data_IF_941712958415
#
_entry.id   IF_941712958415
#
_cell.length_a   1.000
_cell.length_b   1.000
_cell.length_c   1.000
_cell.angle_alpha   90.00
_cell.angle_beta   90.00
_cell.angle_gamma   90.00
#
_symmetry.space_group_name_H-M   'P 1'
#
loop_
_entity.id
_entity.type
_entity.pdbx_description
1 polymer ?
#
# COMPACT_ATOMS: atom_id res chain seq x y z
N UNK A 1 10.44 -23.95 -11.32
CA UNK A 1 12.03 -24.29 -10.87
C UNK A 1 11.21 -25.25 -9.78
N UNK A 2 11.26 -26.38 -10.44
CA UNK A 2 11.34 -27.23 -9.58
C UNK A 2 12.63 -27.25 -8.73
N UNK A 3 13.07 -26.86 -7.80
CA UNK A 3 13.99 -27.55 -6.87
C UNK A 3 14.01 -28.67 -6.30
N UNK A 4 14.48 -29.78 -6.97
CA UNK A 4 14.51 -30.84 -6.12
C UNK A 4 15.40 -30.78 -5.28
N UNK A 5 15.17 -30.65 -3.74
CA UNK A 5 15.37 -30.29 -2.61
C UNK A 5 16.54 -31.46 -2.29
N UNK A 6 17.60 -31.49 -1.64
CA UNK A 6 18.37 -31.96 -0.93
C UNK A 6 17.83 -33.06 0.26
N UNK A 7 17.48 -34.13 0.09
CA UNK A 7 17.11 -34.64 1.42
C UNK A 7 18.30 -35.07 2.08
N UNK A 8 18.09 -34.84 3.72
CA UNK A 8 19.18 -35.53 4.51
C UNK A 8 18.70 -36.04 5.83
N UNK A 9 18.70 -37.39 6.13
CA UNK A 9 18.54 -37.41 7.75
C UNK A 9 19.49 -37.10 8.14
N UNK A 10 19.35 -36.58 9.45
CA UNK A 10 20.51 -36.55 10.60
C UNK A 10 19.74 -37.07 11.49
N UNK A 11 20.60 -38.04 12.07
CA UNK A 11 20.25 -39.39 12.95
C UNK A 11 20.74 -38.24 14.32
N UNK A 12 19.06 -38.20 14.75
CA UNK A 12 19.14 -38.40 16.59
C UNK A 12 19.78 -38.84 17.44
N UNK A 13 20.45 -38.91 18.19
CA UNK A 13 20.36 -39.17 18.95
C UNK A 13 19.62 -39.39 19.96
N UNK A 14 18.86 -40.64 20.84
CA UNK A 14 18.08 -40.72 21.08
C UNK A 14 16.39 -40.75 20.80
N UNK A 15 15.73 -41.61 20.55
CA UNK A 15 14.22 -41.78 20.89
C UNK A 15 13.30 -40.53 20.09
N UNK A 16 13.64 -39.85 18.92
CA UNK A 16 12.52 -39.40 18.22
C UNK A 16 13.30 -39.99 16.44
N UNK A 17 11.72 -39.64 16.02
CA UNK A 17 11.67 -40.51 14.89
C UNK A 17 12.73 -39.23 13.95
N UNK A 18 13.52 -39.50 12.69
CA UNK A 18 14.27 -38.84 12.07
C UNK A 18 13.42 -37.57 11.65
N UNK A 19 14.25 -36.17 11.57
CA UNK A 19 13.64 -35.27 11.14
C UNK A 19 13.96 -34.98 9.85
N UNK A 20 13.28 -35.42 9.00
CA UNK A 20 13.67 -34.90 7.56
C UNK A 20 14.22 -33.24 7.24
N UNK A 21 15.28 -32.98 7.18
CA UNK A 21 15.84 -31.38 6.72
C UNK A 21 15.65 -31.33 5.08
N UNK A 22 14.89 -30.93 4.67
CA UNK A 22 15.25 -30.57 3.06
C UNK A 22 15.84 -28.95 2.80
N UNK A 23 17.18 -29.97 2.68
CA UNK A 23 18.07 -28.46 2.53
C UNK A 23 18.36 -28.43 1.08
N UNK A 24 18.87 -29.33 0.12
CA UNK A 24 18.06 -29.51 -1.35
C UNK A 24 18.79 -31.07 -1.86
N UNK A 25 18.25 -31.51 -2.95
CA UNK A 25 18.81 -32.66 -3.65
C UNK A 25 19.97 -32.18 -3.66
N UNK A 26 20.60 -33.67 -3.46
CA UNK A 26 22.17 -33.78 -4.21
C UNK A 26 21.66 -35.08 -5.10
N UNK A 27 22.73 -35.12 -6.19
CA UNK A 27 22.85 -36.05 -7.25
C UNK A 27 22.92 -37.21 -6.44
N UNK A 28 22.30 -38.43 -6.80
CA UNK A 28 22.24 -39.74 -5.82
C UNK A 28 23.63 -40.18 -5.91
N UNK A 29 24.38 -39.52 -6.26
CA UNK A 29 25.97 -40.16 -6.34
C UNK A 29 26.64 -39.81 -5.17
N UNK A 30 25.82 -39.21 -3.90
CA UNK A 30 26.58 -38.35 -2.64
C UNK A 30 25.96 -39.33 -1.56
N UNK A 31 26.60 -40.00 -1.34
CA UNK A 31 26.03 -41.07 0.08
C UNK A 31 26.09 -40.31 1.55
N UNK A 32 26.67 -39.44 1.71
CA UNK A 32 26.98 -38.80 2.78
C UNK A 32 27.01 -36.64 2.54
N UNK A 33 26.24 -36.77 2.94
CA UNK A 33 26.49 -35.01 3.18
C UNK A 33 27.97 -34.54 3.85
N UNK A 34 29.03 -34.73 3.63
CA UNK A 34 30.18 -34.24 4.63
C UNK A 34 29.17 -32.32 4.60
N UNK A 35 28.70 -31.62 5.05
CA UNK A 35 28.75 -29.99 5.43
C UNK A 35 29.64 -29.63 5.92
N UNK A 36 31.12 -30.46 6.01
CA UNK A 36 32.06 -29.95 6.31
C UNK A 36 33.78 -30.81 6.15
N UNK A 37 34.51 -29.89 5.82
CA UNK A 37 35.69 -30.41 5.13
C UNK A 37 36.38 -31.72 6.39
N UNK A 38 36.57 -32.95 5.78
CA UNK A 38 37.25 -33.74 7.28
C UNK A 38 38.01 -33.65 7.54
N UNK A 39 39.21 -32.64 7.68
CA UNK A 39 39.90 -32.68 8.55
C UNK A 39 40.38 -32.47 10.07
N UNK A 40 39.51 -32.76 10.72
CA UNK A 40 39.43 -32.96 12.32
C UNK A 40 39.03 -34.12 13.43
N UNK A 41 38.08 -34.80 12.58
CA UNK A 41 37.22 -36.23 12.83
C UNK A 41 36.20 -35.80 14.28
N UNK A 42 35.61 -34.67 13.84
CA UNK A 42 34.95 -34.46 15.07
C UNK A 42 34.12 -33.79 14.17
N UNK A 43 32.62 -33.88 14.33
CA UNK A 43 31.34 -32.96 13.29
C UNK A 43 31.27 -32.17 14.90
N UNK A 44 30.95 -31.07 13.50
CA UNK A 44 31.01 -29.40 14.15
C UNK A 44 29.31 -29.64 14.71
N UNK A 45 29.14 -28.52 15.79
CA UNK A 45 27.64 -28.26 15.61
C UNK A 45 25.97 -28.17 14.83
N UNK A 46 25.83 -28.70 14.57
CA UNK A 46 25.06 -28.48 14.16
C UNK A 46 23.85 -27.69 14.51
N UNK A 47 23.24 -26.50 14.57
CA UNK A 47 21.85 -26.24 15.25
C UNK A 47 20.65 -26.53 14.37
N UNK A 48 20.03 -27.71 14.59
CA UNK A 48 18.33 -28.30 14.41
C UNK A 48 17.60 -27.39 14.98
N UNK A 49 16.73 -26.96 13.94
CA UNK A 49 15.48 -25.64 14.49
C UNK A 49 14.35 -27.09 13.96
N UNK A 50 13.56 -27.59 14.96
CA UNK A 50 12.49 -28.38 14.86
C UNK A 50 11.02 -26.97 14.57
N UNK A 51 10.59 -26.88 13.48
CA UNK A 51 9.37 -25.86 13.11
C UNK A 51 7.99 -26.75 13.24
N UNK A 52 8.29 -27.63 13.72
CA UNK A 52 7.04 -28.97 13.70
C UNK A 52 6.38 -28.87 15.31
N UNK A 53 7.38 -28.42 16.43
CA UNK A 53 7.01 -28.35 17.62
C UNK A 53 6.71 -26.93 18.46
N UNK A 54 6.24 -25.83 17.33
CA UNK A 54 6.37 -24.78 17.78
C UNK A 54 6.86 -24.33 19.22
N UNK A 55 7.50 -24.72 20.21
CA UNK A 55 7.98 -24.70 21.47
C UNK A 55 8.90 -23.96 21.38
N UNK A 56 8.90 -22.31 21.12
CA UNK A 56 9.32 -21.35 21.14
C UNK A 56 10.75 -21.90 20.94
N UNK A 57 11.83 -21.23 20.32
CA UNK A 57 13.17 -21.20 19.02
C UNK A 57 14.43 -21.99 20.14
N UNK A 58 14.11 -23.36 20.47
CA UNK A 58 14.81 -24.00 21.13
C UNK A 58 15.83 -24.49 20.19
N UNK A 59 16.78 -24.09 20.13
CA UNK A 59 18.04 -24.53 19.20
C UNK A 59 18.51 -25.29 20.23
N UNK A 60 18.79 -27.09 19.93
CA UNK A 60 19.53 -27.98 20.36
C UNK A 60 20.91 -27.86 20.35
N UNK A 61 21.89 -27.31 20.74
CA UNK A 61 23.18 -26.93 20.36
C UNK A 61 23.46 -28.26 21.01
N UNK A 62 23.89 -29.12 19.42
CA UNK A 62 25.26 -30.04 19.40
C UNK A 62 26.35 -29.17 20.17
N UNK A 63 26.79 -29.86 21.32
CA UNK A 63 27.95 -28.94 22.19
C UNK A 63 29.30 -29.10 21.14
N UNK A 64 29.57 -28.17 20.94
CA UNK A 64 31.33 -28.21 20.25
C UNK A 64 31.80 -26.62 20.81
N UNK A 65 32.40 -26.81 22.29
CA UNK A 65 32.48 -26.07 23.01
C UNK A 65 32.69 -24.34 22.72
N UNK A 66 31.30 -23.81 22.51
CA UNK A 66 31.29 -22.21 22.48
C UNK A 66 31.22 -21.67 21.03
N UNK A 67 31.24 -22.30 20.13
CA UNK A 67 31.55 -21.79 18.49
C UNK A 67 30.19 -21.28 17.97
N UNK A 68 29.56 -20.58 17.90
CA UNK A 68 28.01 -20.44 16.73
C UNK A 68 28.84 -20.51 14.93
N UNK A 69 28.19 -21.72 14.66
CA UNK A 69 28.50 -22.24 13.49
C UNK A 69 27.86 -20.92 12.39
N UNK A 70 28.53 -20.72 11.03
CA UNK A 70 28.07 -19.79 10.29
C UNK A 70 28.16 -20.15 9.13
N UNK A 71 26.78 -20.94 8.19
CA UNK A 71 27.19 -21.28 6.51
C UNK A 71 27.64 -19.62 5.94
N UNK A 72 28.40 -20.03 4.67
CA UNK A 72 28.34 -19.56 3.83
C UNK A 72 27.11 -18.83 3.18
N UNK A 73 26.54 -19.68 2.94
CA UNK A 73 24.95 -19.11 2.48
C UNK A 73 24.15 -20.00 2.73
N UNK A 74 23.13 -19.06 2.86
CA UNK A 74 21.67 -19.94 2.74
C UNK A 74 20.68 -19.79 2.03
N UNK A 75 20.21 -20.75 1.23
CA UNK A 75 19.38 -20.57 -0.15
C UNK A 75 18.13 -21.69 0.08
N UNK A 76 16.81 -20.98 0.50
CA UNK A 76 15.93 -22.18 0.69
C UNK A 76 14.21 -21.51 0.08
N UNK A 77 13.34 -22.20 0.39
CA UNK A 77 12.15 -22.21 -0.01
C UNK A 77 11.19 -22.53 1.60
N UNK A 78 10.94 -21.60 2.71
CA UNK A 78 10.66 -21.84 3.76
C UNK A 78 9.31 -22.11 3.56
N UNK A 79 8.84 -22.67 4.70
CA UNK A 79 7.08 -22.90 5.15
C UNK A 79 6.74 -21.53 4.91
N UNK A 80 5.48 -21.31 4.38
CA UNK A 80 4.83 -19.70 4.52
C UNK A 80 4.31 -19.62 5.78
N UNK A 81 3.03 -20.76 5.61
CA UNK A 81 2.25 -20.01 7.23
C UNK A 81 2.31 -21.34 7.86
N UNK A 82 1.65 -21.44 9.31
CA UNK A 82 1.54 -22.26 10.13
C UNK A 82 0.71 -23.58 9.78
N UNK A 83 0.89 -24.64 9.47
CA UNK A 83 0.05 -25.62 9.40
C UNK A 83 -1.19 -25.81 10.83
N UNK A 84 -2.32 -26.03 9.43
CA UNK A 84 -3.88 -26.00 10.25
C UNK A 84 -3.62 -27.48 11.50
N UNK A 85 -3.57 -27.05 12.21
CA UNK A 85 -3.83 -28.39 13.38
C UNK A 85 -4.60 -28.35 14.56
N UNK A 86 -5.84 -26.98 14.19
CA UNK A 86 -6.45 -26.68 15.09
C UNK A 86 -8.21 -26.36 14.40
N UNK A 87 -8.79 -27.84 14.83
CA UNK A 87 -10.07 -27.86 15.21
C UNK A 87 -11.10 -26.53 15.56
N UNK A 88 -11.18 -25.61 15.33
CA UNK A 88 -11.76 -24.53 15.72
C UNK A 88 -12.25 -23.41 14.87
N UNK A 89 -13.33 -22.72 15.26
CA UNK A 89 -14.13 -21.87 14.20
C UNK A 89 -13.14 -21.06 13.88
N UNK A 90 -11.82 -20.87 14.17
CA UNK A 90 -10.81 -19.84 13.56
C UNK A 90 -9.93 -20.29 12.36
N UNK A 91 -10.62 -21.34 11.86
CA UNK A 91 -9.83 -22.24 10.93
C UNK A 91 -9.16 -21.59 9.26
N UNK A 92 -9.80 -20.46 9.11
CA UNK A 92 -9.56 -19.76 8.03
C UNK A 92 -8.22 -18.74 7.84
N UNK A 93 -7.34 -18.75 9.10
CA UNK A 93 -6.23 -17.62 9.22
C UNK A 93 -4.94 -18.33 9.92
N UNK A 94 -4.56 -19.06 8.45
CA UNK A 94 -2.75 -19.52 8.90
C UNK A 94 -2.05 -17.78 9.18
N UNK A 95 -1.52 -17.83 10.19
CA UNK A 95 -0.35 -16.73 10.53
C UNK A 95 0.98 -17.15 9.70
N UNK A 96 1.24 -16.24 9.10
CA UNK A 96 2.54 -16.52 8.14
C UNK A 96 3.92 -16.73 8.67
N UNK A 97 4.49 -17.46 8.66
CA UNK A 97 5.94 -17.70 9.49
C UNK A 97 7.07 -17.35 8.69
N UNK A 98 7.55 -17.59 7.63
CA UNK A 98 8.11 -17.07 6.54
C UNK A 98 9.10 -15.84 7.51
N UNK A 99 8.71 -14.84 7.61
CA UNK A 99 9.13 -13.99 8.05
C UNK A 99 10.14 -14.42 9.49
N UNK A 100 9.65 -15.35 10.45
CA UNK A 100 10.40 -15.81 11.19
C UNK A 100 12.00 -16.50 10.81
N UNK A 101 11.44 -17.18 9.67
CA UNK A 101 12.62 -17.72 8.70
C UNK A 101 13.78 -16.70 8.28
N UNK A 102 12.81 -15.44 7.64
CA UNK A 102 14.07 -14.81 6.91
C UNK A 102 15.01 -14.04 8.41
N UNK A 103 14.47 -14.17 9.38
CA UNK A 103 15.03 -13.94 10.66
C UNK A 103 16.21 -14.96 11.15
N UNK A 104 15.76 -15.99 11.27
CA UNK A 104 16.46 -17.33 11.65
C UNK A 104 17.60 -17.58 10.57
N UNK A 105 17.26 -17.53 9.53
CA UNK A 105 18.30 -17.31 7.90
C UNK A 105 19.62 -16.70 8.96
N UNK A 106 19.50 -15.34 8.91
CA UNK A 106 20.04 -13.98 8.82
C UNK A 106 21.34 -14.37 10.34
N UNK A 107 20.71 -15.17 11.46
CA UNK A 107 22.07 -15.94 12.44
C UNK A 107 22.91 -16.60 12.43
N UNK A 108 22.29 -17.46 10.90
CA UNK A 108 23.41 -18.23 10.52
C UNK A 108 24.26 -18.27 9.37
N UNK A 109 23.76 -17.50 9.12
CA UNK A 109 24.31 -17.08 7.33
C UNK A 109 24.76 -15.44 7.24
N UNK A 110 25.68 -15.17 6.65
CA UNK A 110 26.02 -13.33 6.50
C UNK A 110 25.42 -13.46 4.82
N UNK A 111 25.15 -14.33 3.84
CA UNK A 111 24.46 -14.48 2.64
C UNK A 111 23.43 -15.36 2.92
N UNK A 112 22.06 -14.55 2.30
CA UNK A 112 20.55 -15.39 2.67
C UNK A 112 19.97 -15.17 1.08
N UNK A 113 19.25 -16.57 0.62
CA UNK A 113 18.87 -15.79 -0.65
C UNK A 113 17.81 -16.85 -0.29
N UNK A 114 15.85 -16.24 -0.30
CA UNK A 114 14.74 -16.98 0.50
C UNK A 114 14.30 -16.41 -1.03
N UNK A 115 13.05 -17.73 -1.25
CA UNK A 115 11.60 -17.30 -1.71
C UNK A 115 10.14 -17.38 -1.10
N UNK A 116 9.66 -16.46 -0.99
CA UNK A 116 8.84 -16.65 0.06
C UNK A 116 7.45 -15.52 -0.53
N UNK A 117 6.12 -15.86 0.24
CA UNK A 117 5.33 -14.61 0.03
C UNK A 117 5.50 -13.52 -0.02
N UNK A 118 5.01 -12.01 -0.96
CA UNK A 118 5.76 -10.79 -1.40
C UNK A 118 4.86 -9.79 -0.13
N UNK A 119 3.85 -9.69 -0.40
CA UNK A 119 2.99 -9.20 0.66
C UNK A 119 3.49 -8.34 1.80
N UNK A 120 4.64 -8.73 2.67
CA UNK A 120 4.95 -7.71 3.30
C UNK A 120 5.23 -6.61 2.90
N UNK A 121 5.92 -6.56 1.26
CA UNK A 121 6.38 -5.55 0.58
C UNK A 121 5.75 -4.25 0.27
N UNK A 122 4.40 -4.91 0.22
CA UNK A 122 3.61 -3.84 0.12
C UNK A 122 2.63 -3.78 1.39
N UNK A 123 3.20 -3.74 1.93
CA UNK A 123 2.94 -3.23 3.81
C UNK A 123 1.19 -4.18 4.15
N UNK A 124 1.05 -5.39 3.30
CA UNK A 124 0.06 -5.93 3.65
C UNK A 124 0.35 -7.43 3.86
N UNK A 125 -0.99 -8.45 4.25
CA UNK A 125 -0.74 -9.35 4.84
C UNK A 125 -0.95 -9.26 6.30
N UNK A 126 -0.55 -10.28 6.78
CA UNK A 126 -0.49 -10.95 8.35
C UNK A 126 0.51 -10.79 9.02
N UNK A 127 1.96 -10.41 8.25
CA UNK A 127 3.51 -10.32 8.92
C UNK A 127 3.40 -8.64 10.07
N UNK A 128 3.96 -8.93 10.92
CA UNK A 128 4.23 -7.47 11.97
C UNK A 128 4.42 -6.59 10.77
N UNK A 129 3.51 -5.10 11.52
CA UNK A 129 3.64 -4.02 11.03
C UNK A 129 5.27 -3.33 11.25
N UNK A 130 5.44 -3.61 12.78
CA UNK A 130 7.25 -3.24 12.81
C UNK A 130 8.50 -3.88 12.18
N UNK A 131 7.75 -5.22 11.94
CA UNK A 131 8.97 -6.19 11.57
C UNK A 131 8.84 -6.11 9.56
N UNK A 132 7.54 -5.43 9.23
CA UNK A 132 7.68 -5.27 7.81
C UNK A 132 8.67 -3.76 7.69
N UNK A 133 8.31 -2.59 8.56
CA UNK A 133 9.03 -1.54 8.59
C UNK A 133 10.71 -1.96 8.87
N UNK A 134 11.00 -2.64 9.41
CA UNK A 134 12.31 -3.09 10.14
C UNK A 134 12.95 -3.43 8.88
N UNK A 135 12.40 -4.16 8.09
CA UNK A 135 12.90 -5.67 7.14
C UNK A 135 12.86 -4.38 5.51
N UNK A 136 11.84 -3.25 5.49
CA UNK A 136 11.48 -2.52 4.01
C UNK A 136 12.76 -1.41 4.46
N UNK A 137 13.17 -1.24 5.61
CA UNK A 137 14.56 0.17 5.27
C UNK A 137 16.17 -0.59 5.86
N UNK A 138 15.93 -2.21 5.70
CA UNK A 138 17.15 -2.38 5.91
C UNK A 138 18.14 -2.42 4.81
N UNK A 139 19.42 -2.15 5.21
CA UNK A 139 20.39 -1.23 3.93
C UNK A 139 20.93 -2.90 3.77
N UNK A 140 20.98 -4.11 4.04
CA UNK A 140 21.51 -5.14 4.27
C UNK A 140 20.47 -5.87 3.24
N UNK A 141 19.52 -5.44 2.67
CA UNK A 141 18.28 -6.59 2.21
C UNK A 141 18.18 -5.86 0.84
N UNK A 142 17.67 -6.43 -0.08
CA UNK A 142 16.68 -6.26 -1.25
C UNK A 142 16.62 -7.20 -2.04
N UNK A 143 15.22 -7.21 -2.51
CA UNK A 143 14.36 -8.30 -3.66
C UNK A 143 15.24 -8.21 -4.73
N UNK A 144 15.46 -9.55 -5.39
CA UNK A 144 16.06 -9.80 -6.09
C UNK A 144 15.20 -10.67 -7.69
N UNK A 145 13.62 -10.73 -7.53
CA UNK A 145 13.14 -11.08 -7.94
C UNK A 145 11.59 -10.43 -7.43
N UNK A 146 10.71 -10.50 -8.18
CA UNK A 146 9.01 -10.21 -8.05
C UNK A 146 8.20 -10.77 -9.13
N UNK A 147 7.18 -11.70 -8.69
CA UNK A 147 6.37 -12.10 -9.68
C UNK A 147 4.95 -12.09 -9.09
N UNK A 148 4.05 -11.18 -9.47
CA UNK A 148 2.26 -10.90 -9.28
C UNK A 148 1.62 -12.04 -9.43
N UNK A 149 1.82 -13.12 -10.14
CA UNK A 149 1.08 -14.56 -10.55
C UNK A 149 2.10 -15.60 -9.68
N UNK A 150 1.78 -15.94 -8.58
CA UNK A 150 2.49 -17.00 -8.37
C UNK A 150 2.63 -18.24 -8.61
N UNK A 151 1.51 -18.47 -9.36
CA UNK A 151 1.22 -19.76 -10.53
C UNK A 151 2.14 -19.72 -11.64
N UNK A 152 3.37 -18.91 -11.99
CA UNK A 152 4.07 -18.36 -12.84
C UNK A 152 5.64 -19.04 -12.17
N UNK A 153 5.53 -19.35 -11.25
CA UNK A 153 6.18 -20.07 -10.29
C UNK A 153 6.55 -21.43 -9.84
N UNK A 154 4.91 -21.18 -9.41
CA UNK A 154 4.38 -22.58 -8.27
C UNK A 154 3.17 -22.97 -8.85
N UNK A 155 3.25 -23.61 -10.03
CA UNK A 155 2.40 -24.07 -10.56
C UNK A 155 0.66 -24.90 -9.30
N UNK A 156 -0.64 -24.56 -9.86
CA UNK A 156 -1.54 -24.90 -9.11
C UNK A 156 -1.79 -24.19 -7.69
N UNK A 157 -0.37 -22.80 -7.52
CA UNK A 157 -1.23 -22.06 -6.46
C UNK A 157 -1.43 -20.71 -6.87
N UNK A 158 -2.14 -20.11 -5.74
CA UNK A 158 -2.96 -18.94 -5.60
C UNK A 158 -1.93 -18.38 -4.54
N UNK A 159 -0.85 -17.58 -4.70
CA UNK A 159 -0.31 -16.97 -3.44
C UNK A 159 -0.89 -15.51 -3.63
N UNK A 160 -1.56 -14.78 -2.20
CA UNK A 160 -2.30 -13.39 -3.11
C UNK A 160 -1.25 -12.83 -2.95
N UNK A 161 -0.92 -11.83 -3.82
CA UNK A 161 0.14 -10.42 -3.48
C UNK A 161 1.60 -11.19 -4.11
N UNK A 162 1.14 -12.21 -5.06
CA UNK A 162 2.82 -12.79 -5.70
C UNK A 162 3.77 -13.63 -4.61
N UNK A 163 4.94 -14.12 -5.45
CA UNK A 163 6.27 -14.43 -4.58
C UNK A 163 7.51 -13.63 -4.71
N UNK A 164 8.30 -13.42 -4.10
CA UNK A 164 9.72 -12.85 -3.86
C UNK A 164 10.48 -13.36 -3.43
N UNK A 165 11.53 -13.32 -4.96
CA UNK A 165 13.25 -14.04 -4.24
C UNK A 165 13.65 -12.43 -3.54
N UNK A 166 14.00 -12.71 -1.95
CA UNK A 166 15.29 -11.53 -1.82
C UNK A 166 16.44 -12.21 -1.28
N UNK A 167 17.25 -11.59 -1.27
CA UNK A 167 19.01 -11.09 -0.77
C UNK A 167 19.24 -10.41 0.28
N UNK A 168 20.03 -11.35 1.09
CA UNK A 168 20.35 -10.32 1.98
C UNK A 168 21.96 -10.71 2.54
N UNK A 169 22.82 -9.31 2.63
CA UNK A 169 24.40 -9.85 2.85
C UNK A 169 25.14 -8.90 3.77
N UNK A 170 25.14 -9.38 5.11
CA UNK A 170 25.73 -8.62 5.75
C UNK A 170 27.10 -7.90 5.74
N UNK A 171 27.63 -7.83 4.97
CA UNK A 171 28.94 -7.18 4.32
C UNK A 171 28.48 -6.41 3.14
N UNK A 172 27.18 -6.31 2.30
CA UNK A 172 27.11 -5.18 1.34
C UNK A 172 25.81 -4.57 2.08
N UNK A 173 25.87 -2.91 1.49
CA UNK A 173 25.31 -1.81 1.68
C UNK A 173 24.33 -1.87 0.55
N UNK A 174 22.68 -1.84 0.78
CA UNK A 174 22.35 -1.88 -1.00
C UNK A 174 21.35 -0.98 -0.39
N UNK A 175 20.35 -0.06 -1.42
CA UNK A 175 19.95 1.13 -1.46
C UNK A 175 18.21 0.21 -0.30
N UNK A 176 17.51 0.89 0.23
CA UNK A 176 16.60 0.07 1.06
C UNK A 176 15.22 -0.17 0.14
N UNK A 177 14.66 -1.12 0.44
CA UNK A 177 13.31 -1.42 -0.26
C UNK A 177 12.53 -0.20 -0.08
N UNK A 178 12.27 0.68 1.28
CA UNK A 178 11.42 1.12 1.38
C UNK A 178 10.11 1.07 1.15
N UNK A 179 9.42 1.78 0.21
CA UNK A 179 7.99 1.60 -0.63
C UNK A 179 8.16 0.67 -1.87
N UNK A 180 7.58 -0.23 -2.21
CA UNK A 180 7.73 -1.01 -2.94
C UNK A 180 6.59 -1.05 -3.76
N UNK A 181 6.30 -1.11 -4.87
CA UNK A 181 5.77 -1.31 -6.25
C UNK A 181 5.91 -2.72 -7.01
N UNK A 182 4.88 -3.23 -7.90
CA UNK A 182 5.32 -4.67 -8.84
C UNK A 182 6.06 -4.16 -9.51
N UNK A 183 6.17 -2.72 -10.44
CA UNK A 183 6.69 -2.29 -11.36
C UNK A 183 8.31 -1.66 -11.06
N UNK A 184 9.24 -1.93 -11.72
CA UNK A 184 10.78 -1.66 -11.80
C UNK A 184 10.81 -0.50 -12.05
N UNK A 185 10.30 0.46 -13.00
CA UNK A 185 9.86 1.72 -13.47
C UNK A 185 9.61 2.86 -12.87
N UNK A 186 8.37 2.23 -12.33
CA UNK A 186 7.67 2.78 -11.28
C UNK A 186 8.62 3.17 -9.60
N UNK A 187 9.42 1.63 -9.17
CA UNK A 187 10.23 2.14 -8.07
C UNK A 187 11.25 2.97 -8.39
N UNK A 188 11.95 2.91 -10.23
CA UNK A 188 13.16 3.97 -10.38
C UNK A 188 12.73 5.27 -10.34
N UNK A 189 11.04 5.93 -10.69
CA UNK A 189 10.83 7.06 -10.57
C UNK A 189 10.11 7.25 -8.81
N UNK A 190 9.57 6.50 -8.71
CA UNK A 190 9.69 6.96 -6.78
C UNK A 190 11.16 7.05 -6.33
N UNK A 191 12.06 6.64 -6.37
CA UNK A 191 13.32 6.91 -5.99
C UNK A 191 14.15 8.61 -6.63
N UNK A 192 13.32 9.02 -7.46
CA UNK A 192 13.54 10.44 -8.23
C UNK A 192 12.93 11.20 -7.30
N UNK A 193 11.57 10.63 -7.46
CA UNK A 193 10.44 12.13 -6.87
C UNK A 193 10.51 11.76 -5.55
N UNK A 194 10.63 11.09 -4.82
CA UNK A 194 10.28 10.87 -3.42
C UNK A 194 11.44 12.03 -2.20
N UNK A 195 12.66 12.27 -2.81
CA UNK A 195 13.83 12.91 -2.21
C UNK A 195 13.27 14.16 -2.33
N UNK A 196 12.82 14.83 -3.21
CA UNK A 196 12.64 16.14 -4.04
C UNK A 196 10.92 16.46 -3.24
N UNK A 197 10.19 15.71 -2.75
CA UNK A 197 9.16 16.29 -1.77
C UNK A 197 9.48 16.83 -0.82
N UNK A 198 9.08 18.38 -1.00
CA UNK A 198 8.68 19.07 0.35
C UNK A 198 7.83 18.49 0.64
N UNK A 199 6.63 18.81 0.18
CA UNK A 199 5.49 18.67 0.53
C UNK A 199 4.89 17.95 0.14
N UNK A 200 3.84 16.83 0.29
CA UNK A 200 2.56 16.25 -0.45
C UNK A 200 1.44 16.58 -0.91
N UNK A 201 1.28 16.66 -2.14
CA UNK A 201 -0.26 16.55 -2.22
C UNK A 201 -1.36 16.09 -1.31
N UNK A 202 -0.98 15.36 -0.58
CA UNK A 202 -2.27 14.40 0.59
C UNK A 202 -2.23 15.55 1.65
N UNK A 203 -0.99 16.96 1.75
CA UNK A 203 -1.44 17.32 3.10
C UNK A 203 -2.32 18.90 2.82
N UNK A 204 -2.75 18.70 1.51
CA UNK A 204 -4.05 19.84 1.23
C UNK A 204 -5.36 19.07 0.63
N UNK A 205 -5.20 17.53 0.92
CA UNK A 205 -6.54 16.68 0.92
C UNK A 205 -7.15 16.70 2.24
N UNK A 206 -8.64 17.07 1.81
CA UNK A 206 -9.31 16.80 3.47
C UNK A 206 -9.84 15.23 3.83
N UNK A 207 -9.99 15.30 4.62
CA UNK A 207 -10.55 13.79 5.24
C UNK A 207 -11.49 13.69 4.66
N UNK A 208 -12.41 12.62 4.84
CA UNK A 208 -13.55 12.16 4.65
C UNK A 208 -14.59 12.71 5.51
N UNK A 209 -15.74 12.83 5.11
CA UNK A 209 -16.93 13.38 6.15
C UNK A 209 -16.80 15.07 6.40
N UNK A 210 -15.50 15.58 6.52
CA UNK A 210 -15.46 16.67 6.99
C UNK A 210 -16.33 17.98 6.72
N UNK A 211 -17.34 17.67 6.02
CA UNK A 211 -18.62 18.86 5.82
C UNK A 211 -19.55 18.27 6.90
N UNK A 212 -20.41 18.97 7.70
CA UNK A 212 -21.12 18.29 8.82
C UNK A 212 -22.34 19.03 9.33
N UNK A 213 -23.23 18.51 9.69
CA UNK A 213 -24.86 19.35 9.97
C UNK A 213 -24.45 20.01 11.58
N UNK A 214 -25.03 21.27 11.38
CA UNK A 214 -24.98 22.24 12.56
C UNK A 214 -25.63 21.55 13.82
N UNK A 215 -25.67 22.18 15.06
CA UNK A 215 -26.51 22.07 16.06
C UNK A 215 -27.62 22.78 16.03
N UNK A 216 -27.79 23.62 14.83
CA UNK A 216 -29.10 24.11 14.62
C UNK A 216 -30.06 23.32 13.80
N UNK A 217 -29.49 22.46 12.63
CA UNK A 217 -30.19 21.60 11.98
C UNK A 217 -31.06 20.61 13.18
N UNK A 218 -30.37 19.97 14.13
CA UNK A 218 -30.58 18.47 15.02
C UNK A 218 -31.51 19.68 15.91
N UNK A 219 -31.71 20.76 16.17
CA UNK A 219 -32.95 21.54 17.31
C UNK A 219 -34.12 21.79 16.38
N UNK A 220 -33.84 22.44 14.60
CA UNK A 220 -34.87 22.70 14.59
C UNK A 220 -35.71 21.47 13.91
N UNK A 221 -34.94 20.47 13.64
CA UNK A 221 -35.56 18.76 12.86
C UNK A 221 -34.71 17.83 14.20
N UNK A 222 -35.28 17.53 15.22
CA UNK A 222 -34.92 17.06 16.23
C UNK A 222 -35.06 15.53 15.55
N UNK A 223 -35.87 14.93 14.80
CA UNK A 223 -36.16 13.46 13.93
C UNK A 223 -35.11 13.30 12.85
N UNK A 224 -33.95 13.88 12.84
CA UNK A 224 -32.55 13.96 12.17
C UNK A 224 -31.66 13.12 13.23
N UNK A 225 -31.95 12.73 14.39
CA UNK A 225 -31.35 11.81 15.21
C UNK A 225 -31.75 10.37 15.48
N UNK A 226 -33.07 10.14 14.80
CA UNK A 226 -33.81 9.15 14.81
C UNK A 226 -33.58 8.33 13.16
N UNK A 227 -33.19 9.55 12.24
CA UNK A 227 -32.95 9.02 10.71
C UNK A 227 -31.25 8.31 10.34
N UNK A 228 -30.27 9.12 11.32
CA UNK A 228 -29.02 8.94 11.43
C UNK A 228 -28.53 7.71 12.20
N UNK A 229 -27.42 6.89 11.94
CA UNK A 229 -27.18 6.03 12.40
C UNK A 229 -26.76 6.35 14.22
N UNK A 230 -26.58 5.57 15.34
CA UNK A 230 -25.83 6.25 16.45
C UNK A 230 -24.71 6.57 16.61
N UNK A 231 -24.19 7.87 17.25
CA UNK A 231 -23.18 8.83 16.86
C UNK A 231 -22.92 8.95 15.67
N UNK A 232 -23.33 9.47 14.50
CA UNK A 232 -23.18 9.70 13.10
C UNK A 232 -24.41 10.70 12.83
N UNK A 233 -24.96 11.65 13.92
CA UNK A 233 -26.18 12.08 13.81
C UNK A 233 -25.72 13.52 13.30
N UNK A 234 -24.36 14.08 13.14
CA UNK A 234 -24.08 15.47 12.37
C UNK A 234 -23.19 14.76 10.80
N UNK A 235 -23.15 13.60 10.73
CA UNK A 235 -22.60 13.29 9.23
C UNK A 235 -23.09 13.71 8.38
N UNK A 236 -22.84 14.17 7.03
CA UNK A 236 -23.49 14.73 5.88
C UNK A 236 -22.62 13.09 4.78
N UNK A 237 -23.31 12.40 5.48
CA UNK A 237 -22.59 10.55 4.93
C UNK A 237 -22.76 10.37 3.61
N UNK A 238 -22.69 9.39 2.92
CA UNK A 238 -23.21 8.85 1.93
C UNK A 238 -24.78 9.07 1.43
N UNK A 239 -25.53 8.37 2.35
CA UNK A 239 -26.64 8.17 1.95
C UNK A 239 -27.62 9.51 2.45
N UNK A 240 -26.65 10.60 2.94
CA UNK A 240 -27.26 11.95 3.34
C UNK A 240 -28.69 12.41 2.66
N UNK A 241 -28.41 12.50 0.97
CA UNK A 241 -29.84 13.18 0.27
C UNK A 241 -30.78 12.59 -0.02
N UNK A 242 -30.86 10.89 0.48
CA UNK A 242 -31.91 9.76 0.76
C UNK A 242 -32.67 10.40 1.99
N UNK A 243 -31.43 10.28 2.90
CA UNK A 243 -32.41 10.45 4.51
C UNK A 243 -32.76 11.45 4.76
N UNK A 244 -32.22 12.49 4.40
CA UNK A 244 -32.67 14.37 4.65
C UNK A 244 -33.64 14.89 3.59
N UNK A 245 -34.06 13.97 2.48
CA UNK A 245 -34.14 15.03 1.40
C UNK A 245 -35.76 15.79 2.44
N UNK A 246 -35.94 16.69 1.72
CA UNK A 246 -36.90 17.82 2.60
C UNK A 246 -36.85 18.06 3.38
N UNK A 247 -36.04 17.54 4.50
CA UNK A 247 -35.08 18.15 5.79
C UNK A 247 -34.18 19.13 5.71
N UNK A 248 -33.16 18.52 5.04
CA UNK A 248 -31.80 19.02 5.27
C UNK A 248 -31.58 19.31 3.58
N UNK A 249 -31.59 18.64 2.94
CA UNK A 249 -31.23 18.57 1.23
C UNK A 249 -32.69 18.65 0.46
N UNK A 250 -33.00 19.59 -0.43
CA UNK A 250 -33.76 20.02 -1.45
C UNK A 250 -32.98 19.83 -2.74
N UNK A 251 -33.93 19.38 -4.16
CA UNK A 251 -33.51 19.39 -5.77
C UNK A 251 -33.49 20.39 -6.11
N UNK A 252 -34.37 21.22 -5.77
CA UNK A 252 -34.93 22.53 -6.08
C UNK A 252 -34.51 23.39 -4.64
N UNK A 253 -33.96 24.78 -5.22
CA UNK A 253 -33.98 25.57 -3.93
C UNK A 253 -35.18 25.86 -3.30
N UNK A 254 -35.41 26.36 -1.92
CA UNK A 254 -36.87 26.55 -1.63
C UNK A 254 -37.20 28.09 -1.42
N UNK A 255 -38.06 28.76 -1.69
CA UNK A 255 -38.46 29.82 -2.03
C UNK A 255 -39.24 30.35 -0.65
N UNK A 256 -38.38 30.71 -0.19
CA UNK A 256 -38.15 31.05 1.54
C UNK A 256 -37.33 32.48 1.32
N UNK A 257 -36.80 33.20 2.67
CA UNK A 257 -36.49 33.96 2.55
C UNK A 257 -35.05 33.29 3.58
N UNK A 258 -34.38 32.05 3.53
CA UNK A 258 -33.16 31.68 4.04
C UNK A 258 -32.36 31.37 3.22
N UNK A 259 -30.93 31.26 3.62
CA UNK A 259 -29.49 31.62 2.59
C UNK A 259 -29.04 29.46 2.20
N UNK A 260 -29.46 29.50 0.96
CA UNK A 260 -28.94 28.15 0.51
C UNK A 260 -27.63 27.73 -0.54
N UNK A 261 -26.91 26.86 -0.25
CA UNK A 261 -25.60 26.56 -0.68
C UNK A 261 -25.87 25.15 -1.74
N UNK A 262 -25.10 24.83 -2.56
CA UNK A 262 -25.12 23.66 -3.25
C UNK A 262 -24.04 22.44 -2.82
N UNK A 263 -24.68 21.27 -2.70
CA UNK A 263 -24.23 20.07 -1.95
C UNK A 263 -23.66 19.25 -3.19
N UNK A 264 -22.79 18.79 -3.55
CA UNK A 264 -22.41 17.43 -4.74
C UNK A 264 -22.73 16.49 -3.66
N UNK A 265 -23.13 15.39 -4.47
CA UNK A 265 -23.00 13.93 -3.64
C UNK A 265 -23.15 13.05 -5.09
N UNK A 266 -23.37 11.81 -4.23
CA UNK A 266 -23.81 10.28 -5.04
C UNK A 266 -25.13 9.78 -5.19
N UNK A 267 -26.46 9.82 -5.99
CA UNK A 267 -27.06 8.58 -5.80
C UNK A 267 -26.98 8.29 -7.08
N UNK A 268 -27.36 6.70 -6.12
CA UNK A 268 -27.11 5.37 -7.43
C UNK A 268 -26.36 5.53 -8.19
N UNK A 269 -25.22 5.85 -8.02
CA UNK A 269 -24.06 6.02 -8.71
C UNK A 269 -23.69 7.13 -9.21
N UNK A 270 -24.67 7.96 -9.51
CA UNK A 270 -24.61 9.22 -10.53
C UNK A 270 -24.45 10.57 -9.56
N UNK A 271 -23.75 11.36 -10.22
CA UNK A 271 -23.09 12.71 -9.20
C UNK A 271 -25.07 13.40 -9.60
N UNK A 272 -25.15 14.02 -8.17
CA UNK A 272 -26.73 15.53 -8.02
C UNK A 272 -26.27 16.19 -7.68
N UNK A 273 -26.64 17.33 -7.38
CA UNK A 273 -26.72 18.74 -6.75
C UNK A 273 -28.37 18.58 -6.12
N UNK A 274 -27.48 19.08 -4.88
CA UNK A 274 -29.17 19.25 -3.84
C UNK A 274 -28.74 20.66 -3.24
N UNK A 275 -29.79 20.97 -2.85
CA UNK A 275 -29.42 22.76 -1.85
C UNK A 275 -29.73 22.23 -0.88
N UNK A 276 -28.92 22.99 0.35
CA UNK A 276 -28.75 22.66 1.80
C UNK A 276 -28.81 24.31 2.25
N UNK A 277 -29.86 24.65 3.42
CA UNK A 277 -29.48 25.65 4.14
C UNK A 277 -28.46 25.70 4.62
N UNK A 278 -27.82 27.23 4.66
CA UNK A 278 -26.63 27.09 5.09
C UNK A 278 -26.18 27.12 6.31
N UNK A 279 -27.08 27.84 7.32
CA UNK A 279 -26.75 27.40 8.72
C UNK A 279 -27.34 26.16 9.55
N UNK A 280 -27.37 24.97 8.73
CA UNK A 280 -28.10 23.99 9.00
C UNK A 280 -26.35 23.10 8.75
N UNK A 281 -25.76 23.61 8.33
CA UNK A 281 -24.39 23.49 8.22
C UNK A 281 -22.92 23.77 9.18
N UNK A 282 -22.06 22.48 9.55
CA UNK A 282 -21.11 23.13 9.94
C UNK A 282 -19.89 22.70 9.19
N UNK A 283 -19.20 23.32 7.93
CA UNK A 283 -18.34 23.37 7.09
C UNK A 283 -17.31 23.36 7.58
N UNK A 284 -15.89 22.68 6.67
CA UNK A 284 -14.48 23.18 6.66
C UNK A 284 -14.13 24.75 5.85
N UNK A 285 -13.04 25.23 6.31
CA UNK A 285 -12.31 26.39 5.95
C UNK A 285 -12.54 26.17 4.62
N UNK A 286 -12.20 24.95 3.66
CA UNK A 286 -12.36 24.86 2.55
C UNK A 286 -13.79 25.04 1.68
N UNK A 287 -14.37 25.34 2.41
CA UNK A 287 -15.86 25.66 2.26
C UNK A 287 -16.15 26.94 1.35
N UNK A 288 -15.15 28.00 2.04
CA UNK A 288 -15.11 29.40 1.59
C UNK A 288 -14.41 29.73 0.45
N UNK A 289 -13.31 28.93 -0.04
CA UNK A 289 -12.41 28.72 -0.78
C UNK A 289 -13.02 28.28 -2.58
N UNK A 290 -12.09 28.45 -3.47
CA UNK A 290 -11.79 27.47 -4.39
C UNK A 290 -11.13 26.47 -4.50
N UNK A 291 -11.71 24.93 -4.56
CA UNK A 291 -11.03 23.43 -4.07
C UNK A 291 -11.44 22.84 -5.71
N UNK A 292 -10.43 21.65 -5.56
CA UNK A 292 -11.37 20.62 -6.42
C UNK A 292 -11.48 19.33 -5.69
N UNK A 293 -12.95 19.15 -5.54
CA UNK A 293 -13.34 17.25 -5.69
C UNK A 293 -12.96 16.09 -6.39
N UNK A 294 -12.49 15.23 -5.51
CA UNK A 294 -11.90 14.03 -6.27
C UNK A 294 -13.43 12.81 -5.59
N UNK A 295 -13.54 11.89 -6.31
CA UNK A 295 -14.41 11.10 -5.58
C UNK A 295 -13.46 10.07 -4.57
N UNK A 296 -14.19 9.85 -3.55
CA UNK A 296 -13.69 9.23 -2.38
C UNK A 296 -13.15 7.51 -2.66
N UNK A 297 -14.02 7.41 -4.11
CA UNK A 297 -13.49 5.96 -4.07
C UNK A 297 -13.66 5.78 -5.71
N UNK A 298 -13.10 5.24 -6.63
CA UNK A 298 -12.57 5.20 -7.91
C UNK A 298 -11.74 4.12 -8.08
N UNK A 299 -12.20 3.80 -9.51
CA UNK A 299 -11.74 2.35 -9.74
C UNK A 299 -11.70 0.87 -9.10
N UNK A 300 -10.70 0.23 -9.22
CA UNK A 300 -9.98 -1.59 -8.51
C UNK A 300 -9.64 -0.85 -7.74
N UNK A 301 -8.36 0.46 -8.22
CA UNK A 301 -6.76 0.29 -7.68
C UNK A 301 -5.32 -0.01 -8.74
N UNK A 302 -6.22 -0.70 -9.81
CA UNK A 302 -5.34 -0.78 -10.69
C UNK A 302 -4.40 0.84 -11.19
N UNK A 303 -3.28 0.39 -11.39
CA UNK A 303 -2.13 1.63 -11.70
C UNK A 303 -2.58 2.44 -13.03
N UNK A 304 -2.60 3.60 -12.84
CA UNK A 304 -3.37 4.33 -14.01
C UNK A 304 -4.52 4.17 -14.38
N UNK A 305 -5.36 4.03 -13.44
CA UNK A 305 -6.89 4.38 -13.87
C UNK A 305 -6.84 5.81 -13.98
N UNK A 306 -8.42 6.21 -14.83
CA UNK A 306 -8.74 7.07 -14.68
C UNK A 306 -9.52 7.49 -13.33
N UNK A 307 -9.48 8.90 -13.20
CA UNK A 307 -9.81 9.16 -11.37
C UNK A 307 -11.37 9.96 -11.96
N UNK A 308 -12.64 9.26 -11.69
CA UNK A 308 -14.00 9.62 -11.71
C UNK A 308 -13.88 10.95 -12.19
N UNK A 309 -13.66 11.80 -13.20
CA UNK A 309 -14.16 13.74 -13.40
C UNK A 309 -13.85 13.93 -12.09
N UNK A 310 -12.64 14.38 -11.58
CA UNK A 310 -12.78 16.09 -10.71
C UNK A 310 -13.35 16.87 -10.62
N UNK A 311 -13.89 17.77 -10.13
CA UNK A 311 -14.14 18.84 -10.92
C UNK A 311 -13.95 20.18 -10.01
N UNK A 312 -14.13 21.30 -9.96
CA UNK A 312 -13.89 22.98 -9.08
C UNK A 312 -15.10 22.60 -8.57
N UNK A 313 -15.06 23.25 -7.38
CA UNK A 313 -15.77 23.40 -6.30
C UNK A 313 -15.33 24.99 -5.84
N UNK A 314 -16.59 26.10 -6.52
CA UNK A 314 -16.22 27.15 -6.08
C UNK A 314 -17.14 27.39 -4.72
N UNK A 315 -16.26 28.92 -4.03
CA UNK A 315 -16.84 29.18 -2.36
C UNK A 315 -18.49 28.83 -2.57
N UNK A 316 -18.65 28.46 -0.98
CA UNK A 316 -19.95 27.94 -0.54
C UNK A 316 -20.79 26.64 -1.32
N UNK A 317 -19.81 25.97 -2.18
CA UNK A 317 -20.42 24.55 -2.54
C UNK A 317 -19.51 23.62 -1.71
N UNK A 318 -20.34 22.75 -1.33
CA UNK A 318 -19.86 21.44 -0.44
C UNK A 318 -20.10 20.10 -0.67
N UNK A 319 -19.88 19.20 -0.36
CA UNK A 319 -19.86 17.82 -0.69
C UNK A 319 -20.44 16.37 0.61
N UNK A 320 -21.03 15.86 0.15
CA UNK A 320 -20.91 14.49 0.72
C UNK A 320 -19.82 13.93 1.08
N UNK A 321 -19.54 12.89 2.21
CA UNK A 321 -18.47 12.09 2.22
C UNK A 321 -18.32 11.48 1.33
N UNK A 322 -18.99 10.97 -0.08
CA UNK A 322 -18.30 10.65 -1.24
C UNK A 322 -17.74 11.23 -2.13
N UNK A 323 -17.01 12.03 -1.51
CA UNK A 323 -15.80 13.44 -2.13
C UNK A 323 -15.05 13.97 -1.30
N UNK A 324 -13.74 13.88 -1.74
CA UNK A 324 -12.79 14.76 -1.21
C UNK A 324 -12.66 16.10 -1.67
N UNK A 325 -12.07 17.15 -0.61
CA UNK A 325 -11.69 18.13 -1.60
C UNK A 325 -10.09 18.41 -1.45
N UNK A 326 -9.24 18.96 -2.66
CA UNK A 326 -7.76 19.28 -2.26
C UNK A 326 -7.99 20.82 -2.44
N UNK A 327 -7.35 21.33 -1.75
CA UNK A 327 -6.68 22.65 -1.27
C UNK A 327 -7.86 23.68 -0.59
N UNK A 328 -7.52 24.69 -0.57
CA UNK A 328 -8.40 26.06 -0.01
C UNK A 328 -7.28 26.94 -1.32
N UNK A 329 -7.90 26.93 -2.50
CA UNK A 329 -7.22 28.16 -2.95
C UNK A 329 -7.91 28.99 -3.10
N UNK A 330 -7.02 30.58 -3.47
CA UNK A 330 -7.65 31.49 -3.36
C UNK A 330 -8.37 31.85 -4.78
N UNK A 331 -8.08 31.70 -5.88
CA UNK A 331 -8.70 31.78 -7.17
C UNK A 331 -9.13 30.56 -7.72
N UNK A 332 -9.90 30.37 -9.02
CA UNK A 332 -10.12 30.00 -9.25
C UNK A 332 -9.07 29.37 -10.38
N UNK A 333 -8.84 29.78 -10.90
CA UNK A 333 -7.18 29.69 -11.88
C UNK A 333 -6.14 28.58 -11.07
N UNK A 334 -6.45 28.64 -9.84
CA UNK A 334 -5.27 28.06 -8.91
C UNK A 334 -5.99 26.70 -8.92
N UNK A 335 -7.08 26.09 -8.62
CA UNK A 335 -8.04 25.14 -8.61
C UNK A 335 -8.04 24.80 -10.16
N UNK A 336 -7.78 25.61 -11.04
CA UNK A 336 -8.20 24.83 -12.30
C UNK A 336 -6.40 23.97 -12.69
N UNK A 337 -5.42 24.74 -12.08
CA UNK A 337 -4.25 24.48 -12.46
C UNK A 337 -3.82 23.13 -11.30
N UNK A 338 -4.72 22.72 -10.53
CA UNK A 338 -4.85 21.64 -9.44
C UNK A 338 -5.26 20.46 -10.39
N UNK A 339 -6.76 21.07 -10.66
CA UNK A 339 -7.57 20.20 -11.43
C UNK A 339 -6.42 19.62 -12.78
N UNK A 340 -5.81 19.58 -13.70
CA UNK A 340 -4.89 20.16 -14.30
C UNK A 340 -3.97 18.74 -14.01
N UNK A 341 -3.19 19.16 -13.13
CA UNK A 341 -2.49 18.21 -12.19
C UNK A 341 -2.62 16.61 -11.79
N UNK A 342 -3.75 16.81 -11.09
CA UNK A 342 -4.13 15.61 -10.57
C UNK A 342 -4.97 14.97 -11.56
N UNK A 343 -4.89 15.60 -12.75
CA UNK A 343 -5.76 14.53 -14.53
C UNK A 343 -4.38 14.21 -15.15
N UNK A 344 -3.38 14.60 -14.78
CA UNK A 344 -1.35 14.16 -15.09
C UNK A 344 -2.07 13.08 -15.27
N UNK A 345 -0.36 12.35 -16.05
CA UNK A 345 -0.05 10.77 -15.98
C UNK A 345 0.45 11.26 -14.84
N UNK A 346 1.74 12.20 -15.15
CA UNK A 346 2.88 11.73 -13.39
C UNK A 346 2.22 11.95 -12.23
N UNK A 347 1.32 12.36 -12.12
CA UNK A 347 0.17 12.63 -10.60
C UNK A 347 -0.39 11.18 -10.26
N UNK A 348 -0.91 10.99 -11.49
CA UNK A 348 -1.72 9.36 -11.38
C UNK A 348 -1.03 8.44 -10.96
N UNK A 349 0.50 8.27 -12.05
CA UNK A 349 1.41 7.32 -11.70
C UNK A 349 2.10 7.26 -10.33
N UNK A 350 2.04 8.27 -9.45
CA UNK A 350 2.80 8.51 -8.18
C UNK A 350 1.45 8.08 -7.37
N UNK A 351 0.58 8.27 -7.61
CA UNK A 351 -0.94 7.88 -6.70
C UNK A 351 -0.72 6.55 -6.94
N UNK A 352 -0.42 5.64 -8.03
CA UNK A 352 -0.18 4.42 -7.91
C UNK A 352 0.62 3.58 -7.24
N UNK A 353 1.15 4.75 -6.58
CA UNK A 353 2.46 3.89 -5.87
C UNK A 353 1.36 3.01 -4.87
N UNK A 354 0.83 3.68 -3.72
CA UNK A 354 -0.16 3.71 -2.67
C UNK A 354 -1.73 3.05 -2.84
N UNK A 355 -2.24 3.33 -4.22
CA UNK A 355 -3.44 3.72 -4.42
C UNK A 355 -3.41 1.70 -4.89
N UNK A 356 -3.90 0.50 -3.85
CA UNK A 356 -3.88 -0.61 -4.50
C UNK A 356 -5.77 -0.80 -4.03
N UNK A 357 -6.20 -0.36 -4.29
CA UNK A 357 -7.72 -0.13 -3.80
C UNK A 357 -8.80 0.60 -4.19
N UNK A 358 -9.88 0.82 -4.25
CA UNK A 358 -11.09 2.14 -4.82
C UNK A 358 -10.60 3.42 -3.89
N UNK A 359 -10.23 3.10 -2.74
CA UNK A 359 -9.99 4.83 -2.05
C UNK A 359 -8.82 5.46 -2.52
N UNK A 360 -9.21 6.71 -2.47
CA UNK A 360 -8.36 7.65 -2.84
C UNK A 360 -8.27 9.09 -1.44
N UNK A 361 -8.01 7.98 -0.11
CA UNK A 361 -7.92 8.89 0.91
C UNK A 361 -6.62 9.56 0.80
N UNK A 362 -6.44 10.70 2.06
CA UNK A 362 -5.48 11.35 1.64
C UNK A 362 -3.79 10.83 1.67
N UNK A 363 -3.77 9.87 2.27
CA UNK A 363 -2.81 8.89 2.72
C UNK A 363 -2.22 8.45 1.73
N UNK A 364 -3.17 7.93 0.77
CA UNK A 364 -2.47 7.80 -0.82
C UNK A 364 -1.44 8.50 -1.45
N UNK A 365 -1.87 9.98 -1.33
CA UNK A 365 -0.89 10.74 -1.93
C UNK A 365 0.16 11.37 -1.60
N UNK A 366 0.43 10.54 -0.44
CA UNK A 366 2.14 10.71 0.29
C UNK A 366 3.29 11.47 -1.10
N UNK A 367 3.46 10.67 -2.32
CA UNK A 367 4.03 10.59 -2.85
C UNK A 367 3.81 11.25 -3.93
N UNK A 368 2.82 11.62 -4.14
CA UNK A 368 2.24 12.50 -5.24
C UNK A 368 2.66 14.35 -4.86
N UNK A 369 3.83 14.05 -4.99
CA UNK A 369 4.51 16.14 -4.76
C UNK A 369 3.55 17.19 -5.13
N UNK A 370 3.49 18.07 -3.99
CA UNK A 370 2.60 19.14 -4.08
C UNK A 370 3.17 19.94 -4.86
N UNK A 371 2.71 21.01 -5.96
CA UNK A 371 3.40 22.21 -6.83
C UNK A 371 2.36 23.41 -6.39
N UNK A 372 3.26 24.38 -7.06
CA UNK A 372 2.56 25.85 -6.64
C UNK A 372 1.80 26.32 -7.89
N UNK A 373 0.45 26.05 -8.06
CA UNK A 373 -0.39 26.31 -8.62
C UNK A 373 -0.79 27.93 -9.04
N UNK A 374 -0.14 28.82 -8.26
CA UNK A 374 -0.33 30.32 -8.50
C UNK A 374 0.35 30.78 -10.05
N UNK A 375 0.56 31.72 -10.70
CA UNK A 375 0.97 32.11 -11.64
C UNK A 375 2.88 32.57 -11.42
N UNK A 376 3.31 32.33 -10.41
CA UNK A 376 4.82 32.07 -10.03
C UNK A 376 5.31 30.51 -10.21
N UNK A 377 4.07 29.51 -10.92
CA UNK A 377 4.69 28.33 -10.80
C UNK A 377 5.84 27.93 -11.86
N UNK A 378 6.62 27.27 -11.45
CA UNK A 378 7.99 27.02 -12.65
C UNK A 378 7.18 25.69 -13.25
N UNK A 379 5.84 25.59 -13.57
CA UNK A 379 5.19 24.57 -14.62
C UNK A 379 4.54 25.56 -15.33
N UNK A 380 4.26 25.66 -16.21
CA UNK A 380 3.13 26.60 -17.21
C UNK A 380 1.71 26.07 -17.21
N UNK A 381 0.80 26.03 -16.45
CA UNK A 381 -0.35 25.48 -16.40
C UNK A 381 -1.62 26.31 -17.38
N UNK A 382 -0.68 27.06 -18.34
CA UNK A 382 -1.60 27.62 -19.57
C UNK A 382 -1.44 26.41 -20.81
N UNK A 383 -0.76 25.30 -20.37
CA UNK A 383 -0.45 24.40 -21.54
C UNK A 383 -1.51 23.13 -21.36
N UNK A 384 -1.27 22.23 -22.17
CA UNK A 384 -2.00 20.81 -22.47
C UNK A 384 -1.81 20.17 -21.52
N UNK A 385 -2.52 19.31 -20.67
CA UNK A 385 -2.22 18.10 -19.64
C UNK A 385 -0.94 17.76 -20.14
N UNK A 386 -0.78 16.56 -21.31
CA UNK A 386 0.24 16.26 -21.93
C UNK A 386 1.69 17.26 -21.94
N UNK A 387 1.50 18.54 -22.20
CA UNK A 387 2.83 19.32 -21.94
C UNK A 387 2.93 19.68 -20.92
N UNK A 388 1.93 19.63 -19.28
CA UNK A 388 2.35 19.77 -18.31
C UNK A 388 3.36 18.41 -17.99
N UNK A 389 2.85 16.88 -18.08
CA UNK A 389 3.35 16.02 -17.96
C UNK A 389 4.80 16.12 -18.68
N UNK A 390 5.14 16.32 -19.76
CA UNK A 390 6.58 16.56 -20.14
C UNK A 390 7.30 17.42 -19.46
N UNK A 391 6.60 18.61 -19.03
CA UNK A 391 7.74 19.74 -18.07
C UNK A 391 7.71 18.76 -16.59
N UNK A 392 6.59 17.68 -16.15
CA UNK A 392 6.67 17.20 -14.60
C UNK A 392 7.95 16.40 -14.89
N UNK A 393 7.95 15.68 -16.05
CA UNK A 393 9.33 14.64 -16.31
C UNK A 393 10.21 15.57 -16.28
N UNK A 394 10.36 16.35 -16.58
CA UNK A 394 11.81 17.38 -16.68
C UNK A 394 12.37 17.55 -15.50
N UNK A 395 11.37 18.25 -15.01
CA UNK A 395 11.45 18.69 -13.64
C UNK A 395 12.00 17.73 -12.88
N UNK A 396 11.33 16.45 -12.58
CA UNK A 396 11.81 15.26 -11.78
C UNK A 396 12.69 14.68 -12.12
N UNK A 397 13.38 14.44 -13.53
CA UNK A 397 14.12 13.07 -13.86
C UNK A 397 14.59 12.32 -14.54
N UNK A 398 12.97 12.33 -14.81
CA UNK A 398 12.58 11.35 -15.43
C UNK A 398 13.61 10.15 -16.77
N UNK A 399 13.80 9.66 -16.78
CA UNK A 399 14.79 8.58 -18.46
C UNK A 399 13.24 8.38 -19.29
N UNK A 400 13.81 8.17 -20.84
CA UNK A 400 13.20 7.80 -21.82
C UNK A 400 12.18 6.76 -21.31
N UNK A 401 12.72 5.09 -20.85
CA UNK A 401 12.17 4.37 -20.14
C UNK A 401 10.92 4.97 -19.19
N UNK A 402 11.64 5.32 -18.32
CA UNK A 402 10.37 5.34 -16.94
C UNK A 402 9.60 6.68 -17.83
N UNK A 403 9.50 7.46 -18.68
CA UNK A 403 8.65 8.21 -19.41
C UNK A 403 7.31 7.21 -20.71
N UNK A 404 8.03 6.48 -21.09
CA UNK A 404 7.82 5.59 -21.61
C UNK A 404 6.65 4.66 -20.86
N UNK A 405 7.34 4.12 -20.00
CA UNK A 405 6.40 3.29 -18.56
C UNK A 405 5.15 4.07 -18.14
N UNK A 406 5.05 5.20 -18.24
CA UNK A 406 3.71 6.26 -17.67
C UNK A 406 2.76 6.40 -18.95
N UNK A 407 3.35 6.18 -19.55
CA UNK A 407 2.64 7.05 -20.93
C UNK A 407 2.05 6.02 -22.13
N UNK A 408 2.50 4.65 -21.23
CA UNK A 408 1.94 3.47 -21.40
C UNK A 408 1.06 2.44 -20.46
N UNK A 409 0.98 3.22 -19.45
CA UNK A 409 0.69 2.38 -18.25
C UNK A 409 -0.79 3.08 -17.81
N UNK A 410 -0.07 4.36 -17.54
CA UNK A 410 -1.42 5.22 -17.06
C UNK A 410 -1.99 5.98 -18.32
N UNK A 411 -3.68 5.58 -18.07
CA UNK A 411 -4.57 6.10 -18.81
C UNK A 411 -4.63 7.53 -19.42
N UNK A 412 -4.86 8.55 -20.32
CA UNK A 412 -4.81 9.56 -20.91
C UNK A 412 -6.52 10.38 -19.85
N UNK A 413 -6.53 11.43 -19.30
CA UNK A 413 -7.59 11.94 -18.79
C UNK A 413 -7.71 13.52 -19.67
N UNK A 414 -8.50 13.96 -20.17
CA UNK A 414 -9.05 15.09 -20.81
C UNK A 414 -9.56 16.15 -19.59
#
# INVERSE_FOLDING_TARGET
WQMDGIRGTIPYAEESEPMELMLFDLPEEIEELRLFPAHTGEIPPVRIYDWRRQSGLEYRRVNTGGRTMKFDFVIGNPPYNEDFNNSGDNANFAKPIYNLFIDEARKVSDKVTLIHPARFLFNAGSTPKDWNKKILSDKHFKVLYYEPNSAQVFPETDIKGGVAITYYDAGKTFEPIGTFTAFEELNSILKKVAPRIEQPLGTIISGRGVYRLSTKALDEHPEIEDIQSKGHKFDVGTGAFQKLEKIVFFKEKPLDNEEYVQFLGLMKGKRVWYWARKDFLDPPDSFYTFKVFIPEANGSGALGEVLSTPLIGAPLIGATETFLSIGEFATEGEAANCLKYVKSKFARAMLGVLKITQHNTREKWIYVPLQDFSSSSDIDWSQSIADIDQQLYTKYGLSAEEIAFIESHVKEMA
#
